data_IF_766405910904
#
_entry.id   IF_766405910904
#
_cell.length_a   1.000
_cell.length_b   1.000
_cell.length_c   1.000
_cell.angle_alpha   90.00
_cell.angle_beta   90.00
_cell.angle_gamma   90.00
#
_symmetry.space_group_name_H-M   'P 1'
#
loop_
_entity.id
_entity.type
_entity.pdbx_description
1 polymer ?
#
# COMPACT_ATOMS: atom_id res chain seq x y z
N UNK A 1 -4.04 -42.94 24.28
CA UNK A 1 -2.08 -42.25 23.95
C UNK A 1 -2.65 -41.76 22.60
N UNK A 2 -3.23 -42.33 21.41
CA UNK A 2 -2.77 -41.63 20.47
C UNK A 2 -3.74 -40.38 20.07
N UNK A 3 -4.65 -40.38 20.57
CA UNK A 3 -5.61 -39.35 20.76
C UNK A 3 -4.94 -37.85 21.49
N UNK A 4 -4.43 -38.31 22.59
CA UNK A 4 -3.99 -37.44 23.35
C UNK A 4 -2.32 -36.52 22.72
N UNK A 5 -1.48 -37.70 22.11
CA UNK A 5 -0.58 -37.01 21.41
C UNK A 5 -0.97 -35.89 20.22
N UNK A 6 -1.70 -36.49 19.65
CA UNK A 6 -3.05 -35.77 18.37
C UNK A 6 -2.77 -34.40 19.09
N UNK A 7 -3.93 -34.08 19.86
CA UNK A 7 -4.14 -32.90 20.75
C UNK A 7 -2.70 -32.42 21.11
N UNK A 8 -1.82 -32.95 21.71
CA UNK A 8 -0.36 -31.98 22.13
C UNK A 8 -0.02 -31.24 21.36
N UNK A 9 -0.05 -32.21 19.72
CA UNK A 9 0.84 -31.68 18.52
C UNK A 9 -0.38 -30.78 18.22
N UNK A 10 -1.90 -30.87 18.19
CA UNK A 10 -2.33 -29.18 17.79
C UNK A 10 -1.81 -28.12 18.94
N UNK A 11 -1.92 -28.33 19.98
CA UNK A 11 -1.45 -27.47 20.97
C UNK A 11 -0.48 -26.79 20.63
N UNK A 12 0.39 -27.48 20.46
CA UNK A 12 1.80 -27.26 20.04
C UNK A 12 1.93 -25.96 19.05
N UNK A 13 1.30 -26.60 18.08
CA UNK A 13 0.84 -26.15 16.67
C UNK A 13 0.26 -24.51 16.47
N UNK A 14 -0.50 -24.42 17.53
CA UNK A 14 -0.74 -22.93 18.10
C UNK A 14 -0.19 -22.17 18.29
N UNK A 15 0.31 -22.92 19.85
CA UNK A 15 1.13 -22.21 20.17
C UNK A 15 2.40 -21.32 19.21
N UNK A 16 2.98 -22.33 18.48
CA UNK A 16 3.86 -22.23 17.33
C UNK A 16 3.41 -20.56 16.59
N UNK A 17 2.10 -21.06 15.58
CA UNK A 17 1.80 -20.06 15.26
C UNK A 17 1.05 -18.83 15.44
N UNK A 18 1.02 -18.89 16.65
CA UNK A 18 0.53 -17.27 17.81
C UNK A 18 2.19 -17.06 17.87
N UNK A 19 3.44 -17.28 18.36
CA UNK A 19 4.13 -17.13 18.66
C UNK A 19 4.84 -15.86 17.24
N UNK A 20 4.61 -16.71 15.61
CA UNK A 20 4.77 -15.85 14.66
C UNK A 20 4.28 -14.62 14.48
N UNK A 21 2.71 -14.56 14.63
CA UNK A 21 2.15 -13.66 14.64
C UNK A 21 2.07 -12.26 15.95
N UNK A 22 2.84 -12.90 16.76
CA UNK A 22 3.53 -11.78 17.80
C UNK A 22 4.58 -11.28 17.54
N UNK A 23 5.35 -12.22 16.56
CA UNK A 23 6.61 -11.49 16.28
C UNK A 23 6.35 -10.57 15.33
N UNK A 24 5.52 -11.24 14.35
CA UNK A 24 5.06 -10.26 13.03
C UNK A 24 4.49 -8.61 13.46
N UNK A 25 3.48 -9.01 14.48
CA UNK A 25 3.38 -7.22 14.92
C UNK A 25 3.95 -6.75 16.14
N UNK A 26 4.99 -7.31 16.22
CA UNK A 26 6.55 -6.48 16.65
C UNK A 26 7.44 -5.54 15.80
N UNK A 27 7.43 -6.89 14.61
CA UNK A 27 8.51 -5.95 13.50
C UNK A 27 7.24 -5.26 12.89
N UNK A 28 6.21 -5.10 12.32
CA UNK A 28 5.43 -3.82 11.78
C UNK A 28 4.96 -2.70 12.63
N UNK A 29 4.68 -2.68 13.90
CA UNK A 29 4.81 -1.97 14.93
C UNK A 29 6.32 -0.54 14.56
N UNK A 30 7.46 -1.88 14.91
CA UNK A 30 8.89 -0.93 14.31
C UNK A 30 9.28 -0.39 13.65
N UNK A 31 8.79 -1.58 12.27
CA UNK A 31 8.87 -0.67 11.05
C UNK A 31 7.99 0.65 10.71
N UNK A 32 6.67 0.74 11.38
CA UNK A 32 6.11 2.28 11.49
C UNK A 32 6.77 2.85 12.17
N UNK A 33 7.19 3.06 13.46
CA UNK A 33 7.91 3.59 14.12
C UNK A 33 9.85 4.29 13.78
N UNK A 34 10.31 3.44 12.78
CA UNK A 34 11.70 3.45 12.11
C UNK A 34 10.77 5.06 10.95
N UNK A 35 10.05 4.03 10.56
CA UNK A 35 9.16 5.02 9.54
C UNK A 35 8.70 6.33 9.34
N UNK A 36 8.46 6.56 10.93
CA UNK A 36 7.49 8.07 11.42
C UNK A 36 9.55 8.64 11.77
N UNK A 37 10.07 7.79 12.46
CA UNK A 37 11.43 8.60 12.24
C UNK A 37 12.24 8.88 11.28
N UNK A 38 12.06 8.37 10.35
CA UNK A 38 12.38 8.81 8.68
C UNK A 38 14.07 7.94 8.67
N UNK A 39 13.48 6.75 9.55
CA UNK A 39 14.69 5.71 9.18
C UNK A 39 14.44 4.59 7.97
N UNK A 40 14.38 4.98 6.75
CA UNK A 40 14.22 4.10 6.32
C UNK A 40 14.94 2.76 5.93
N UNK A 41 16.32 2.16 6.29
CA UNK A 41 16.92 1.47 6.43
C UNK A 41 16.64 0.52 7.15
N UNK A 42 16.50 0.89 8.62
CA UNK A 42 15.56 0.15 10.19
C UNK A 42 14.44 -0.41 9.42
N UNK A 43 13.65 0.82 9.11
CA UNK A 43 12.43 0.08 8.08
C UNK A 43 12.15 -0.56 7.07
N UNK A 44 13.46 -0.53 6.29
CA UNK A 44 13.71 -1.93 4.97
C UNK A 44 13.70 -3.00 5.82
N UNK A 45 14.50 -3.26 6.60
CA UNK A 45 15.27 -4.41 7.55
C UNK A 45 13.72 -4.91 8.20
N UNK A 46 12.58 -4.52 9.08
CA UNK A 46 12.22 -4.92 10.22
C UNK A 46 11.10 -5.17 9.21
N UNK A 47 10.36 -4.26 7.73
CA UNK A 47 9.41 -5.38 6.76
C UNK A 47 10.32 -6.38 5.92
N UNK A 48 11.29 -6.28 5.64
CA UNK A 48 12.13 -7.45 5.13
C UNK A 48 11.85 -8.79 5.81
N UNK A 49 12.22 -8.76 7.38
CA UNK A 49 12.14 -9.78 8.57
C UNK A 49 10.17 -10.14 8.16
N UNK A 50 9.57 -9.31 8.20
CA UNK A 50 7.94 -9.39 8.81
C UNK A 50 7.75 -10.30 6.84
N UNK A 51 7.81 -9.95 5.85
CA UNK A 51 7.82 -10.78 4.57
C UNK A 51 8.38 -11.84 4.79
N UNK A 52 9.38 -12.06 5.29
CA UNK A 52 9.58 -13.81 5.41
C UNK A 52 8.94 -14.25 6.48
N UNK A 53 8.10 -14.15 7.20
CA UNK A 53 7.24 -14.59 8.34
C UNK A 53 5.76 -14.70 7.39
N UNK A 54 5.92 -13.69 6.92
CA UNK A 54 4.20 -13.79 6.03
C UNK A 54 4.25 -13.36 4.81
N UNK A 55 5.02 -13.69 3.73
CA UNK A 55 4.86 -13.26 2.63
C UNK A 55 3.67 -12.17 1.75
N UNK A 56 2.76 -12.88 2.33
CA UNK A 56 1.13 -12.55 1.69
C UNK A 56 0.43 -11.49 2.78
N UNK A 57 1.25 -11.30 3.88
CA UNK A 57 0.50 -9.67 4.63
C UNK A 57 0.33 -8.76 3.90
N UNK A 58 -0.81 -8.61 4.21
CA UNK A 58 -1.15 -6.66 2.92
C UNK A 58 -0.35 -5.58 3.79
N UNK A 59 -0.21 -6.07 5.24
CA UNK A 59 0.24 -4.74 5.51
C UNK A 59 2.08 -4.91 5.52
N UNK A 60 2.56 -5.66 5.59
CA UNK A 60 3.78 -5.56 5.20
C UNK A 60 4.00 -5.36 3.24
N UNK A 61 3.25 -5.82 2.53
CA UNK A 61 3.83 -5.55 1.15
C UNK A 61 3.05 -4.13 0.98
N UNK A 62 2.22 -3.60 1.77
CA UNK A 62 1.73 -2.27 1.60
C UNK A 62 3.31 -1.24 2.51
N UNK A 63 3.65 -1.66 3.29
CA UNK A 63 4.94 -1.01 3.96
C UNK A 63 6.30 -0.87 2.93
N UNK A 64 6.19 -2.10 2.25
CA UNK A 64 7.34 -2.31 1.33
C UNK A 64 6.98 -1.25 0.01
N UNK A 65 5.74 -1.34 -0.22
CA UNK A 65 5.43 -0.50 -1.41
C UNK A 65 5.45 1.23 -0.93
N UNK A 66 5.36 1.09 -0.08
CA UNK A 66 5.72 2.72 0.67
C UNK A 66 7.19 2.96 0.64
N UNK A 67 7.93 2.24 0.84
CA UNK A 67 9.49 2.60 0.62
C UNK A 67 9.74 2.72 -0.67
N UNK A 68 9.53 1.73 -1.56
CA UNK A 68 9.70 1.75 -2.62
C UNK A 68 9.31 3.35 -3.78
N UNK A 69 8.24 3.50 -3.06
CA UNK A 69 7.41 4.72 -3.44
C UNK A 69 8.17 5.76 -3.26
N UNK A 70 8.57 6.34 -2.11
CA UNK A 70 9.51 7.18 -1.40
C UNK A 70 11.06 6.85 -2.40
N UNK A 71 11.40 5.90 -2.35
CA UNK A 71 12.63 5.90 -3.58
C UNK A 71 12.63 5.96 -4.52
N UNK A 72 11.14 6.18 -5.29
CA UNK A 72 10.88 6.77 -6.48
C UNK A 72 11.04 5.94 -7.55
N UNK A 73 10.93 4.54 -7.03
CA UNK A 73 10.53 3.18 -7.95
C UNK A 73 9.42 3.00 -7.95
N UNK A 74 8.63 3.66 -9.04
CA UNK A 74 6.95 3.60 -8.55
C UNK A 74 6.49 2.33 -9.29
N UNK A 75 7.51 1.11 -9.97
CA UNK A 75 6.78 0.12 -11.00
C UNK A 75 6.31 -0.83 -9.18
N UNK A 76 7.82 -0.74 -8.95
CA UNK A 76 8.06 -1.54 -7.60
C UNK A 76 7.02 -1.50 -6.92
N UNK A 77 6.60 -0.19 -6.56
CA UNK A 77 5.37 0.25 -5.29
C UNK A 77 4.37 -0.22 -6.12
N UNK A 78 3.73 0.05 -7.02
CA UNK A 78 2.40 -0.79 -7.78
C UNK A 78 2.34 -2.05 -7.65
N UNK A 79 3.54 -2.82 -7.92
CA UNK A 79 3.68 -4.34 -7.49
C UNK A 79 3.33 -4.43 -6.24
N UNK A 80 3.88 -4.09 -5.40
CA UNK A 80 3.91 -4.54 -3.78
C UNK A 80 2.33 -3.74 -3.43
N UNK A 81 1.77 -2.83 -4.00
CA UNK A 81 -0.04 -2.45 -3.84
C UNK A 81 -0.43 -3.46 -3.93
N UNK A 82 -0.51 -4.06 -5.85
CA UNK A 82 -1.34 -4.97 -6.41
C UNK A 82 -1.25 -6.20 -5.41
N UNK A 83 -0.22 -6.80 -5.12
CA UNK A 83 0.18 -8.00 -4.29
C UNK A 83 -0.12 -7.97 -2.89
N UNK A 84 -0.53 -6.40 -2.57
CA UNK A 84 -1.30 -6.49 -1.15
C UNK A 84 -2.99 -6.52 -1.30
N UNK A 85 -3.42 -6.03 -2.86
CA UNK A 85 -4.76 -6.20 -2.85
C UNK A 85 -5.66 -7.36 -3.02
N UNK A 86 -4.65 -8.22 -3.59
CA UNK A 86 -5.33 -9.63 -3.98
C UNK A 86 -5.68 -9.87 -2.66
N UNK A 87 -5.07 -9.95 -1.16
CA UNK A 87 -4.83 -10.51 0.17
C UNK A 87 -5.23 -9.13 0.91
N UNK A 88 -5.73 -8.05 0.71
CA UNK A 88 -6.36 -7.34 1.33
C UNK A 88 -8.08 -7.26 1.74
N UNK A 89 -8.28 -7.10 2.97
CA UNK A 89 -9.73 -6.45 3.37
C UNK A 89 -9.91 -5.29 3.11
N UNK A 90 -9.28 -4.08 2.86
CA UNK A 90 -9.23 -3.04 2.58
C UNK A 90 -8.48 -2.66 1.23
N UNK A 91 -9.62 -2.64 0.70
CA UNK A 91 -8.76 -3.01 -1.19
C UNK A 91 -8.95 -0.99 -1.38
N UNK A 92 -10.10 0.07 -0.71
CA UNK A 92 -9.67 0.94 -0.87
C UNK A 92 -8.06 1.66 -0.74
N UNK A 93 -7.90 1.24 0.14
CA UNK A 93 -6.47 1.81 0.57
C UNK A 93 -5.60 1.45 -0.48
N UNK A 94 -5.48 -0.01 -0.67
CA UNK A 94 -4.22 0.12 -1.91
C UNK A 94 -4.67 0.49 -3.58
N UNK A 95 -5.76 0.46 -3.27
CA UNK A 95 -6.14 1.28 -4.67
C UNK A 95 -6.00 2.96 -4.45
N UNK A 96 -5.90 3.61 -3.64
CA UNK A 96 -6.05 4.91 -3.21
C UNK A 96 -4.20 5.38 -3.32
N UNK A 97 -3.52 4.08 -2.81
CA UNK A 97 -1.71 4.40 -2.87
C UNK A 97 -1.74 3.88 -4.14
N UNK A 98 -2.17 2.75 -5.16
CA UNK A 98 -1.84 2.57 -6.50
C UNK A 98 -2.31 4.41 -7.12
N UNK A 99 -3.61 4.79 -6.73
CA UNK A 99 -3.55 6.15 -7.27
C UNK A 99 -2.99 7.33 -6.99
N UNK A 100 -2.20 7.38 -6.08
CA UNK A 100 -1.54 8.34 -5.28
C UNK A 100 0.07 8.05 -6.56
N UNK A 101 0.32 6.75 -6.57
CA UNK A 101 2.02 6.60 -7.49
C UNK A 101 1.34 7.19 -8.72
N UNK A 102 0.51 7.03 -9.43
CA UNK A 102 0.40 7.25 -10.81
C UNK A 102 0.35 8.94 -10.88
N UNK A 103 -0.66 9.52 -10.12
CA UNK A 103 -0.51 10.77 -9.55
C UNK A 103 1.03 11.33 -9.40
N UNK A 104 1.91 10.40 -9.01
CA UNK A 104 3.03 11.28 -8.36
C UNK A 104 4.18 11.10 -9.90
N UNK A 105 3.64 10.12 -10.80
CA UNK A 105 4.54 10.01 -12.62
C UNK A 105 3.54 11.22 -12.98
N UNK A 106 2.71 11.67 -12.72
CA UNK A 106 1.80 12.88 -13.46
C UNK A 106 1.02 12.00 -14.91
N UNK A 107 0.59 10.59 -14.00
CA UNK A 107 -0.51 10.24 -15.39
C UNK A 107 -2.01 10.45 -14.40
N UNK A 108 -2.38 11.61 -14.72
CA UNK A 108 -3.17 11.66 -13.76
C UNK A 108 -5.07 11.15 -14.10
N UNK A 109 -5.20 10.82 -15.52
CA UNK A 109 -5.90 10.25 -15.52
C UNK A 109 -5.88 8.85 -14.99
N UNK A 110 -5.44 8.00 -15.48
CA UNK A 110 -4.56 6.82 -14.15
C UNK A 110 -4.90 7.01 -12.55
N UNK A 111 -4.49 7.74 -12.52
CA UNK A 111 -4.83 8.63 -10.74
C UNK A 111 -6.20 8.22 -10.90
N UNK A 112 -6.90 9.41 -11.44
CA UNK A 112 -8.46 9.15 -11.55
C UNK A 112 -9.25 8.14 -11.35
N UNK A 113 -8.79 7.00 -12.36
CA UNK A 113 -9.19 5.88 -12.58
C UNK A 113 -9.12 5.37 -11.09
N UNK A 114 -8.10 5.00 -10.53
CA UNK A 114 -8.00 4.32 -9.19
C UNK A 114 -8.24 5.00 -7.93
N UNK A 115 -8.70 6.20 -7.35
CA UNK A 115 -9.08 6.77 -6.74
C UNK A 115 -11.04 6.38 -7.12
N UNK A 116 -11.62 6.07 -8.09
CA UNK A 116 -12.95 6.02 -8.40
C UNK A 116 -13.14 4.81 -7.86
N UNK A 117 -12.13 3.99 -8.23
CA UNK A 117 -11.79 2.50 -7.76
C UNK A 117 -11.52 2.16 -6.11
N UNK A 118 -11.36 2.69 -5.30
CA UNK A 118 -11.33 3.18 -3.61
C UNK A 118 -12.77 3.67 -3.56
N UNK A 119 -13.09 4.76 -4.12
CA UNK A 119 -14.61 4.85 -3.98
C UNK A 119 -15.45 3.83 -4.04
N UNK A 120 -15.74 3.27 -4.86
CA UNK A 120 -16.45 2.25 -5.46
C UNK A 120 -16.15 1.15 -3.97
N UNK A 121 -14.98 0.68 -3.89
CA UNK A 121 -15.12 -0.48 -2.47
C UNK A 121 -15.76 0.39 -1.28
N UNK A 122 -15.50 1.83 -0.83
CA UNK A 122 -16.17 2.30 0.27
C UNK A 122 -16.34 4.02 -0.30
N UNK A 123 -17.76 3.82 -0.54
CA UNK A 123 -17.57 5.53 -0.27
C UNK A 123 -17.44 6.18 0.52
N UNK A 124 -17.18 6.13 2.09
CA UNK A 124 -16.88 7.06 3.10
C UNK A 124 -15.50 6.94 2.99
N UNK A 125 -14.13 6.73 2.12
CA UNK A 125 -12.74 6.77 2.71
C UNK A 125 -12.77 7.83 1.65
N UNK A 126 -12.28 8.97 2.72
CA UNK A 126 -12.37 10.51 2.27
C UNK A 126 -11.07 10.55 1.47
N UNK A 127 -10.01 10.30 1.97
CA UNK A 127 -8.58 9.96 1.38
C UNK A 127 -8.70 9.61 -0.22
N UNK A 128 -9.71 8.79 -0.79
CA UNK A 128 -9.94 8.81 -2.34
C UNK A 128 -10.15 10.38 -2.77
N UNK A 129 -11.52 10.29 -2.21
CA UNK A 129 -12.11 11.57 -2.91
C UNK A 129 -10.82 12.95 -3.01
N UNK A 130 -10.25 13.00 -1.79
CA UNK A 130 -9.19 14.15 -1.96
C UNK A 130 -7.96 14.03 -2.98
N UNK A 131 -7.57 12.44 -3.20
CA UNK A 131 -6.76 12.59 -4.31
C UNK A 131 -7.61 12.79 -5.22
N UNK A 132 -8.62 11.92 -5.88
CA UNK A 132 -9.37 11.96 -6.71
C UNK A 132 -8.88 13.85 -7.35
N UNK A 133 -10.07 14.22 -6.38
CA UNK A 133 -10.23 16.03 -6.81
C UNK A 133 -9.02 16.31 -7.10
N UNK A 134 -7.83 16.45 -6.24
CA UNK A 134 -6.48 17.09 -6.91
C UNK A 134 -6.08 16.40 -8.21
N UNK A 135 -5.85 15.11 -8.43
CA UNK A 135 -5.70 15.03 -9.80
C UNK A 135 -6.56 15.94 -10.89
N UNK A 136 -7.89 15.47 -10.70
CA UNK A 136 -8.78 16.28 -11.47
C UNK A 136 -8.01 17.73 -11.62
N UNK A 137 -8.36 17.84 -10.89
CA UNK A 137 -7.62 19.77 -10.83
C UNK A 137 -6.55 20.16 -11.65
N UNK A 138 -5.35 19.32 -10.86
CA UNK A 138 -4.47 19.78 -11.87
C UNK A 138 -4.66 19.28 -13.28
N UNK A 139 -5.20 18.17 -13.88
CA UNK A 139 -5.32 17.77 -15.32
C UNK A 139 -6.11 18.93 -15.83
N UNK A 140 -7.04 19.40 -14.91
CA UNK A 140 -8.12 20.47 -15.57
C UNK A 140 -6.91 21.81 -15.79
N UNK A 141 -6.43 22.55 -14.68
CA UNK A 141 -5.47 23.16 -15.07
C UNK A 141 -4.34 23.59 -16.04
N UNK A 142 -3.85 21.94 -16.56
CA UNK A 142 -2.70 21.78 -17.91
C UNK A 142 -3.56 21.92 -18.96
N UNK A 143 -5.10 21.57 -18.74
CA UNK A 143 -5.28 21.39 -20.42
C UNK A 143 -5.69 23.14 -20.76
N UNK A 144 -5.92 23.37 -19.95
CA UNK A 144 -6.21 25.16 -19.75
C UNK A 144 -5.26 26.09 -20.21
N UNK A 145 -3.89 25.52 -19.36
CA UNK A 145 -2.73 25.90 -19.92
C UNK A 145 -1.90 25.40 -21.30
N UNK A 146 -2.12 24.59 -21.63
CA UNK A 146 -1.87 24.17 -23.27
C UNK A 146 -2.87 25.00 -24.30
N UNK A 147 -4.49 25.30 -24.08
CA UNK A 147 -5.23 25.53 -25.00
C UNK A 147 -5.00 27.52 -24.62
N UNK A 148 -4.49 27.56 -24.02
CA UNK A 148 -3.80 29.19 -24.51
C UNK A 148 -2.33 29.74 -24.82
N UNK A 149 -1.94 28.15 -24.35
CA UNK A 149 -0.53 28.16 -25.55
C UNK A 149 -0.76 27.80 -26.70
N UNK A 150 -1.69 27.16 -27.34
CA UNK A 150 -2.06 27.05 -28.61
C UNK A 150 -2.75 28.20 -29.57
N UNK A 151 -3.47 29.53 -28.66
CA UNK A 151 -3.89 30.69 -29.10
C UNK A 151 -3.06 31.35 -29.54
N UNK A 152 -1.55 31.47 -29.25
CA UNK A 152 -0.55 31.88 -29.74
C UNK A 152 -0.26 31.66 -31.03
N UNK A 153 -0.55 30.81 -31.66
CA UNK A 153 -0.18 30.00 -33.07
C UNK A 153 -1.37 29.97 -34.63
N UNK A 154 -2.44 30.27 -33.43
CA UNK A 154 -3.83 30.73 -34.29
C UNK A 154 -4.02 31.99 -34.02
#
# INVERSE_FOLDING_TARGET
MADELKHLQEISGFFKRMNVKIKLLGLINKAKEEYDKFDFSSCSNSLEEAYRLEPNNPVVLRGLGCLKQFEKNYDKAIEYYQKALEHSEMKEVEYTLIGMVYYLQDKLDDAVKYFNLAIDENEDYTSAYEGRNQAMLENHVKILDLQESLKKYF
#
